data_IF_182198539190
#
_entry.id   IF_182198539190
#
_cell.length_a   1.000
_cell.length_b   1.000
_cell.length_c   1.000
_cell.angle_alpha   90.00
_cell.angle_beta   90.00
_cell.angle_gamma   90.00
#
_symmetry.space_group_name_H-M   'P 1'
#
loop_
_entity.id
_entity.type
_entity.pdbx_description
1 polymer ?
#
# COMPACT_ATOMS: atom_id res chain seq x y z
N UNK A 1 -13.82 3.61 -7.70
CA UNK A 1 -13.22 5.20 -8.83
C UNK A 1 -13.90 4.98 -9.65
N UNK A 2 -13.78 5.98 -10.88
CA UNK A 2 -14.65 5.90 -12.24
C UNK A 2 -13.11 5.01 -12.95
N UNK A 3 -13.64 4.27 -13.69
CA UNK A 3 -13.11 3.28 -14.76
C UNK A 3 -12.35 2.16 -13.83
N UNK A 4 -12.90 1.86 -12.57
CA UNK A 4 -12.35 0.72 -11.99
C UNK A 4 -12.69 -0.57 -12.39
N UNK A 5 -12.08 -1.59 -12.84
CA UNK A 5 -12.61 -3.21 -12.77
C UNK A 5 -12.75 -3.94 -11.62
N UNK A 6 -13.69 -4.99 -12.01
CA UNK A 6 -12.85 -6.14 -10.78
C UNK A 6 -11.83 -6.94 -10.98
N UNK A 7 -11.53 -7.34 -9.90
CA UNK A 7 -10.36 -8.10 -9.94
C UNK A 7 -10.67 -9.09 -11.08
N UNK A 8 -11.64 -10.40 -10.83
CA UNK A 8 -12.21 -11.55 -11.92
C UNK A 8 -12.19 -10.73 -13.19
N UNK A 9 -12.59 -9.78 -13.57
CA UNK A 9 -12.63 -9.66 -14.64
C UNK A 9 -11.16 -8.73 -14.82
N UNK A 10 -10.62 -8.09 -14.49
CA UNK A 10 -9.13 -7.86 -14.84
C UNK A 10 -8.10 -9.31 -15.00
N UNK A 11 -8.11 -10.04 -14.34
CA UNK A 11 -7.78 -11.41 -14.81
C UNK A 11 -7.84 -12.17 -15.59
N UNK A 12 -9.26 -11.97 -15.74
CA UNK A 12 -9.91 -13.35 -17.48
C UNK A 12 -9.26 -11.80 -18.47
N UNK A 13 -9.27 -10.96 -18.54
CA UNK A 13 -9.05 -10.25 -19.87
C UNK A 13 -7.77 -9.71 -20.07
N UNK A 14 -6.90 -9.10 -19.04
CA UNK A 14 -5.60 -8.01 -19.47
C UNK A 14 -4.79 -9.46 -20.14
N UNK A 15 -4.33 -8.41 -21.15
CA UNK A 15 -2.80 -8.95 -21.26
C UNK A 15 -2.03 -9.45 -20.59
N UNK A 16 -0.71 -10.77 -21.12
CA UNK A 16 0.28 -10.78 -20.62
C UNK A 16 1.19 -9.70 -19.86
N UNK A 17 1.75 -9.23 -18.94
CA UNK A 17 2.48 -8.11 -18.54
C UNK A 17 2.80 -8.24 -17.12
N UNK A 18 3.32 -7.07 -16.58
CA UNK A 18 3.52 -6.82 -15.13
C UNK A 18 2.56 -5.15 -14.87
N UNK A 19 1.79 -5.26 -13.85
CA UNK A 19 0.83 -4.52 -13.55
C UNK A 19 1.06 -3.64 -12.18
N UNK A 20 0.66 -2.80 -11.82
CA UNK A 20 0.76 -1.91 -10.52
C UNK A 20 -0.87 -1.37 -10.56
N UNK A 21 -1.23 -2.00 -9.29
CA UNK A 21 -2.82 -1.58 -8.79
C UNK A 21 -3.31 -0.80 -7.44
N UNK A 22 -4.08 -0.59 -7.65
CA UNK A 22 -4.96 -0.02 -6.29
C UNK A 22 -6.06 -0.47 -6.16
N UNK A 23 -6.22 -1.39 -5.03
CA UNK A 23 -7.19 -2.47 -4.88
C UNK A 23 -8.21 -1.79 -3.86
N UNK A 24 -9.60 -1.68 -4.36
CA UNK A 24 -10.74 -0.78 -3.26
C UNK A 24 -11.35 -2.03 -2.93
N UNK A 25 -11.74 -2.77 -1.71
CA UNK A 25 -12.37 -3.64 -1.74
C UNK A 25 -14.15 -3.13 -0.96
N UNK A 26 -14.03 -1.74 -1.12
CA UNK A 26 -15.64 -0.98 -0.92
C UNK A 26 -15.38 -0.27 0.36
N UNK A 27 -13.93 -0.85 1.53
CA UNK A 27 -14.09 0.13 2.78
C UNK A 27 -12.42 0.70 2.88
N UNK A 28 -11.58 0.05 2.42
CA UNK A 28 -10.18 0.24 2.20
C UNK A 28 -9.45 0.26 0.47
N UNK A 29 -8.47 0.68 1.01
CA UNK A 29 -7.83 0.59 -0.36
C UNK A 29 -6.08 0.27 -0.67
N UNK A 30 -5.90 -0.85 -0.75
CA UNK A 30 -4.22 -1.48 -1.05
C UNK A 30 -4.01 -1.27 -1.93
N UNK A 31 -2.09 -1.60 -2.18
CA UNK A 31 -1.38 -1.43 -3.04
C UNK A 31 -0.97 -3.13 -3.53
N UNK A 32 -0.54 -3.09 -5.35
CA UNK A 32 -0.41 -4.58 -5.54
C UNK A 32 0.33 -4.43 -6.21
N UNK A 33 1.31 -5.17 -6.69
CA UNK A 33 2.12 -5.73 -8.00
C UNK A 33 1.85 -7.35 -8.67
N UNK A 34 1.34 -6.67 -9.75
CA UNK A 34 0.89 -8.15 -10.39
C UNK A 34 1.71 -8.34 -11.77
N UNK A 35 1.68 -9.53 -11.65
CA UNK A 35 2.42 -10.44 -12.72
C UNK A 35 1.41 -11.57 -13.15
N UNK A 36 1.08 -11.59 -14.79
CA UNK A 36 0.29 -12.43 -15.22
C UNK A 36 1.07 -12.40 -16.72
N UNK A 37 1.02 -13.84 -16.91
CA UNK A 37 1.77 -14.81 -18.52
C UNK A 37 0.71 -16.08 -18.83
N UNK A 38 0.97 -16.77 -19.29
CA UNK A 38 0.44 -17.89 -19.79
C UNK A 38 0.37 -19.08 -18.67
N UNK A 39 0.98 -18.83 -17.60
CA UNK A 39 0.99 -19.97 -16.80
C UNK A 39 -0.06 -19.70 -15.71
N UNK A 40 0.00 -18.15 -15.38
CA UNK A 40 -1.17 -17.74 -14.37
C UNK A 40 -0.85 -16.34 -13.80
N UNK A 41 -1.78 -15.78 -12.97
CA UNK A 41 -1.04 -14.95 -12.37
C UNK A 41 -0.94 -15.07 -10.82
N UNK A 42 0.09 -13.94 -10.47
CA UNK A 42 0.57 -13.90 -9.34
C UNK A 42 0.65 -11.98 -8.63
N UNK A 43 0.25 -12.32 -7.49
CA UNK A 43 -0.18 -10.23 -6.71
C UNK A 43 0.53 -10.67 -5.43
N UNK A 44 1.32 -9.64 -5.36
CA UNK A 44 1.37 -9.45 -3.88
C UNK A 44 1.10 -7.81 -3.63
N UNK A 45 0.25 -8.20 -2.36
CA UNK A 45 0.01 -7.27 -2.06
C UNK A 45 0.12 -6.42 -0.36
N UNK A 46 0.65 -5.05 -0.80
CA UNK A 46 1.21 -4.45 0.21
C UNK A 46 -0.18 -3.38 1.29
N UNK A 47 -0.78 -3.69 1.86
CA UNK A 47 -1.82 -3.15 2.49
C UNK A 47 -1.42 -1.92 3.74
N UNK A 48 -0.92 -0.93 3.76
CA UNK A 48 -0.65 1.13 4.45
C UNK A 48 -1.34 0.77 5.51
N UNK A 49 -2.69 -0.17 6.32
CA UNK A 49 -2.94 -0.15 7.29
C UNK A 49 -2.71 -1.56 7.83
N UNK A 50 -2.32 -1.61 9.43
CA UNK A 50 -2.29 -2.63 10.33
C UNK A 50 -2.85 -2.19 11.20
N UNK A 51 -4.14 -2.54 11.45
CA UNK A 51 -5.36 -2.12 12.63
C UNK A 51 -5.68 -3.57 13.65
N UNK A 52 -5.24 -5.00 12.94
CA UNK A 52 -5.83 -6.34 13.69
C UNK A 52 -4.72 -5.93 15.25
N UNK A 53 -4.96 -6.29 16.23
CA UNK A 53 -4.54 -6.33 17.44
C UNK A 53 -4.36 -7.91 17.22
N UNK A 54 -4.74 -9.15 17.01
CA UNK A 54 -4.46 -10.44 16.63
C UNK A 54 -4.13 -10.39 15.19
N UNK A 55 -2.94 -10.61 14.70
CA UNK A 55 -2.33 -10.97 13.52
C UNK A 55 -2.37 -12.05 12.76
N UNK A 56 -3.01 -12.98 13.76
CA UNK A 56 -3.89 -13.76 12.92
C UNK A 56 -5.73 -13.79 12.41
N UNK A 57 -5.64 -12.65 12.41
CA UNK A 57 -7.01 -12.14 11.55
C UNK A 57 -6.47 -12.06 10.28
N UNK A 58 -5.68 -11.66 10.15
CA UNK A 58 -4.62 -11.34 8.72
C UNK A 58 -4.70 -12.85 7.60
N UNK A 59 -4.34 -14.02 8.26
CA UNK A 59 -4.90 -15.17 7.56
C UNK A 59 -6.26 -14.95 6.53
N UNK A 60 -7.31 -14.62 7.67
CA UNK A 60 -8.19 -14.33 6.64
C UNK A 60 -8.69 -13.16 5.39
N UNK A 61 -7.16 -12.22 5.39
CA UNK A 61 -7.31 -10.94 4.45
C UNK A 61 -6.61 -11.72 3.54
N UNK A 62 -5.69 -12.20 4.01
CA UNK A 62 -4.91 -12.87 3.05
C UNK A 62 -5.38 -13.84 1.89
N UNK A 63 -6.42 -15.07 2.55
CA UNK A 63 -7.30 -15.73 1.80
C UNK A 63 -8.54 -15.08 0.76
N UNK A 64 -9.03 -13.55 1.68
CA UNK A 64 -10.13 -13.35 0.83
C UNK A 64 -9.53 -12.43 -0.23
N UNK A 65 -8.60 -12.11 -0.64
CA UNK A 65 -7.45 -11.19 -1.75
C UNK A 65 -7.30 -12.49 -2.32
N UNK A 66 -7.13 -13.52 -1.93
CA UNK A 66 -6.45 -15.25 -2.66
C UNK A 66 -8.06 -15.43 -3.81
N UNK A 67 -8.99 -15.31 -3.06
CA UNK A 67 -10.18 -16.30 -3.46
C UNK A 67 -10.52 -15.29 -4.88
N UNK A 68 -10.53 -13.43 -4.50
CA UNK A 68 -10.88 -12.64 -5.45
C UNK A 68 -9.88 -12.65 -6.31
N UNK A 69 -9.09 -13.28 -6.68
CA UNK A 69 -8.09 -13.19 -7.67
C UNK A 69 -8.02 -14.80 -8.33
N UNK A 70 -8.61 -15.29 -7.86
CA UNK A 70 -8.96 -16.83 -8.05
C UNK A 70 -7.74 -17.85 -7.30
N UNK A 71 -8.46 -18.90 -6.73
CA UNK A 71 -7.34 -19.98 -6.39
C UNK A 71 -6.47 -20.53 -6.99
N UNK A 72 -5.99 -20.46 -7.95
CA UNK A 72 -4.83 -21.07 -8.90
C UNK A 72 -4.25 -19.16 -9.03
N UNK A 73 -4.22 -18.51 -8.49
CA UNK A 73 -3.64 -17.42 -8.51
C UNK A 73 -2.55 -17.69 -7.26
N UNK A 74 -1.23 -17.10 -7.92
CA UNK A 74 -0.18 -17.34 -6.11
C UNK A 74 -0.04 -15.97 -5.81
N UNK A 75 -0.60 -15.84 -4.54
CA UNK A 75 -1.03 -14.32 -3.74
C UNK A 75 0.07 -14.43 -2.26
N UNK A 76 1.10 -12.84 -2.30
CA UNK A 76 1.18 -12.65 -0.81
C UNK A 76 0.07 -11.36 -0.43
N UNK A 77 0.00 -11.10 0.95
CA UNK A 77 -0.36 -10.58 1.37
C UNK A 77 0.75 -9.50 2.79
N UNK A 78 0.79 -8.47 2.93
CA UNK A 78 1.88 -7.78 3.63
C UNK A 78 1.56 -6.67 4.26
N UNK A 79 0.49 -7.00 5.52
CA UNK A 79 0.19 -5.46 6.10
C UNK A 79 1.08 -4.82 6.85
N UNK A 80 1.12 -3.29 6.85
CA UNK A 80 2.59 -2.51 7.24
C UNK A 80 1.53 -1.49 7.75
N UNK A 81 2.39 -1.32 9.36
CA UNK A 81 1.97 -0.11 9.76
C UNK A 81 2.48 1.24 9.25
N UNK A 82 1.47 1.75 8.39
CA UNK A 82 2.01 3.08 7.36
C UNK A 82 0.70 4.15 7.99
N UNK A 83 -0.75 3.87 7.80
CA UNK A 83 -2.06 4.44 8.29
C UNK A 83 -2.22 4.73 9.14
N UNK A 84 -2.27 5.66 9.63
CA UNK A 84 -3.30 5.95 10.95
C UNK A 84 -5.21 6.72 10.82
N UNK A 85 -4.83 7.00 9.53
CA UNK A 85 -6.15 7.79 9.37
C UNK A 85 -7.38 6.88 8.81
N UNK A 86 -8.22 7.74 8.36
CA UNK A 86 -9.60 6.86 8.10
C UNK A 86 -9.77 6.82 6.85
N UNK A 87 -8.88 7.62 5.71
CA UNK A 87 -9.17 8.23 4.29
C UNK A 87 -7.83 8.22 3.59
N UNK A 88 -6.38 7.89 4.03
CA UNK A 88 -5.25 7.95 3.37
C UNK A 88 -4.68 7.02 2.87
N UNK A 89 -5.69 5.66 2.74
CA UNK A 89 -5.24 4.59 2.28
C UNK A 89 -5.30 4.88 0.71
N UNK A 90 -5.92 5.67 0.40
CA UNK A 90 -5.76 5.80 -1.35
C UNK A 90 -4.37 6.19 -1.66
N UNK A 91 -4.10 7.45 -1.17
CA UNK A 91 -2.79 8.38 -1.68
C UNK A 91 -1.64 7.29 -0.99
N UNK A 92 -1.84 6.44 -0.12
CA UNK A 92 -0.44 5.60 0.30
C UNK A 92 -0.27 4.65 -0.38
N UNK A 93 -1.50 4.18 -0.81
CA UNK A 93 -1.57 3.04 -1.87
C UNK A 93 -0.97 3.12 -2.82
N UNK A 94 -1.22 4.07 -3.18
CA UNK A 94 -0.71 4.92 -4.90
C UNK A 94 1.03 4.99 -4.43
N UNK A 95 1.21 5.29 -3.21
CA UNK A 95 2.36 6.24 -3.18
C UNK A 95 3.17 4.67 -3.33
N UNK A 96 2.63 3.55 -2.52
CA UNK A 96 3.29 2.31 -2.15
C UNK A 96 3.66 1.44 -3.81
N UNK A 97 2.29 1.44 -4.48
CA UNK A 97 2.59 1.31 -6.16
C UNK A 97 3.31 1.79 -6.63
N UNK A 98 3.95 3.25 -6.82
CA UNK A 98 4.76 3.90 -7.11
C UNK A 98 6.33 3.20 -6.89
N UNK A 99 6.23 2.70 -5.52
CA UNK A 99 7.56 2.22 -4.93
C UNK A 99 7.95 1.00 -5.39
N UNK A 100 6.89 0.00 -5.84
CA UNK A 100 6.52 -1.43 -6.05
C UNK A 100 7.26 -1.38 -7.64
N UNK A 101 7.33 -0.11 -8.99
CA UNK A 101 7.53 0.20 -9.39
C UNK A 101 9.29 0.46 -9.42
N UNK A 102 9.39 1.00 -8.79
CA UNK A 102 11.04 1.70 -8.86
C UNK A 102 11.43 0.59 -7.82
N UNK A 103 11.07 -0.75 -7.39
CA UNK A 103 11.65 -2.14 -6.63
C UNK A 103 11.53 -3.27 -7.65
N UNK A 104 10.95 -3.23 -9.18
CA UNK A 104 10.34 -3.89 -9.79
C UNK A 104 10.87 -5.25 -9.80
N UNK A 105 12.15 -5.02 -10.02
CA UNK A 105 13.20 -6.54 -9.64
C UNK A 105 13.38 -7.09 -8.54
N UNK A 106 13.08 -6.69 -7.47
CA UNK A 106 12.63 -7.34 -5.75
C UNK A 106 11.32 -7.82 -6.01
N UNK A 107 10.27 -7.06 -6.28
CA UNK A 107 9.22 -7.86 -6.62
C UNK A 107 8.76 -8.92 -7.53
N UNK A 108 9.68 -8.72 -8.53
CA UNK A 108 9.56 -9.91 -9.83
C UNK A 108 10.24 -10.87 -8.67
N UNK A 109 11.29 -10.68 -8.32
CA UNK A 109 12.24 -12.33 -7.68
C UNK A 109 11.23 -12.73 -6.70
N UNK A 110 10.25 -12.11 -5.83
CA UNK A 110 9.61 -12.61 -4.95
C UNK A 110 7.85 -12.90 -5.91
N UNK A 111 7.95 -12.70 -6.61
CA UNK A 111 6.68 -13.24 -7.31
C UNK A 111 7.07 -14.70 -8.46
N UNK A 112 8.54 -14.79 -8.77
CA UNK A 112 8.95 -16.21 -9.08
C UNK A 112 9.31 -17.17 -7.73
N UNK A 113 9.44 -16.43 -6.69
CA UNK A 113 9.14 -17.38 -5.60
C UNK A 113 8.04 -17.94 -5.08
N UNK A 114 7.27 -17.17 -5.36
CA UNK A 114 5.89 -17.42 -5.09
C UNK A 114 4.89 -18.44 -6.26
N UNK A 115 5.38 -18.58 -7.53
CA UNK A 115 4.84 -19.50 -8.04
C UNK A 115 5.44 -21.05 -8.54
N UNK A 116 6.60 -20.57 -7.81
CA UNK A 116 7.50 -21.92 -7.65
C UNK A 116 7.46 -22.80 -6.49
N UNK A 117 6.28 -22.31 -5.40
CA UNK A 117 6.41 -22.70 -4.10
C UNK A 117 7.92 -22.39 -3.78
N UNK A 118 8.97 -21.49 -3.72
CA UNK A 118 10.54 -21.50 -3.26
C UNK A 118 10.41 -21.13 -1.66
N UNK A 119 11.13 -20.95 -0.77
CA UNK A 119 11.12 -20.85 0.11
C UNK A 119 11.10 -19.05 0.33
N UNK A 120 10.11 -18.31 0.86
CA UNK A 120 10.19 -17.19 1.15
C UNK A 120 10.67 -15.88 1.87
N UNK A 121 11.63 -16.72 2.74
CA UNK A 121 12.34 -15.66 3.92
C UNK A 121 13.66 -15.34 3.30
N UNK A 122 14.24 -15.59 1.94
CA UNK A 122 15.27 -14.55 1.33
C UNK A 122 14.73 -12.94 0.88
N UNK A 123 13.37 -13.32 0.70
CA UNK A 123 12.88 -11.77 0.10
C UNK A 123 12.11 -11.07 1.64
N UNK A 124 11.49 -11.69 2.25
CA UNK A 124 10.77 -11.52 3.70
C UNK A 124 11.06 -12.10 5.00
N UNK A 125 10.95 -10.71 6.06
CA UNK A 125 11.63 -11.21 7.73
C UNK A 125 10.70 -12.39 8.07
N UNK A 126 9.22 -12.32 8.10
CA UNK A 126 8.42 -13.33 8.62
C UNK A 126 7.03 -13.54 7.57
N UNK A 127 7.18 -14.68 7.08
CA UNK A 127 6.09 -15.26 6.06
C UNK A 127 5.66 -16.62 6.37
N UNK A 128 3.98 -17.13 6.51
CA UNK A 128 4.18 -18.44 6.39
C UNK A 128 2.58 -18.93 5.57
N UNK A 129 2.24 -19.55 4.84
CA UNK A 129 1.18 -20.35 4.18
C UNK A 129 -0.15 -20.07 5.09
N UNK A 130 -0.90 -19.73 4.66
CA UNK A 130 -2.48 -19.93 4.77
C UNK A 130 -2.56 -21.50 4.75
N UNK A 131 -3.84 -22.10 5.69
CA UNK A 131 -4.08 -23.56 5.85
C UNK A 131 -4.92 -23.47 4.61
N UNK A 132 -6.06 -22.96 4.29
CA UNK A 132 -6.97 -23.25 3.36
C UNK A 132 -6.68 -22.55 1.91
N UNK A 133 -6.19 -21.17 1.36
CA UNK A 133 -5.69 -21.47 0.13
C UNK A 133 -4.68 -21.01 -0.08
N UNK A 134 -3.90 -21.05 0.92
CA UNK A 134 -2.13 -21.60 0.46
C UNK A 134 -1.67 -19.90 -0.01
N UNK A 135 -2.12 -18.96 0.53
CA UNK A 135 -1.90 -17.86 0.68
C UNK A 135 -0.82 -17.43 1.13
N UNK A 136 0.62 -16.15 0.70
CA UNK A 136 1.35 -16.14 1.56
C UNK A 136 0.98 -15.12 2.41
N UNK A 137 0.87 -15.66 3.94
CA UNK A 137 0.70 -14.31 4.80
C UNK A 137 2.01 -13.69 5.11
N UNK A 138 2.56 -12.85 4.72
CA UNK A 138 3.78 -11.82 5.53
C UNK A 138 4.01 -10.78 6.45
N UNK A 139 4.18 -11.45 7.43
CA UNK A 139 3.26 -10.70 8.99
C UNK A 139 4.73 -9.36 9.36
N UNK A 140 5.87 -9.72 8.42
CA UNK A 140 7.26 -8.86 8.49
C UNK A 140 8.01 -8.73 6.87
N UNK A 141 7.24 -7.88 6.34
CA UNK A 141 8.00 -7.68 4.73
C UNK A 141 9.15 -6.90 4.65
N UNK A 142 10.03 -6.98 5.58
CA UNK A 142 11.61 -6.25 4.95
C UNK A 142 12.23 -7.45 4.93
N UNK A 143 13.07 -6.99 3.66
CA UNK A 143 13.48 -5.61 3.45
C UNK A 143 12.36 -5.80 1.93
N UNK A 144 11.99 -6.37 1.94
CA UNK A 144 11.24 -6.02 0.36
C UNK A 144 10.35 -4.68 0.57
N UNK A 145 9.54 -4.77 1.42
CA UNK A 145 8.95 -3.17 2.23
C UNK A 145 10.25 -2.80 3.18
N UNK A 146 10.87 -1.48 2.09
CA UNK A 146 12.01 -0.60 2.36
C UNK A 146 12.00 0.55 3.27
N UNK A 147 12.85 1.02 3.71
CA UNK A 147 12.74 2.69 4.05
C UNK A 147 12.21 3.33 3.07
N UNK A 148 12.22 2.77 1.97
CA UNK A 148 11.43 4.67 0.97
C UNK A 148 9.77 4.07 1.19
N UNK A 149 9.79 2.73 1.18
CA UNK A 149 8.18 2.78 1.37
C UNK A 149 7.70 2.79 3.00
N UNK A 150 8.43 2.95 3.73
CA UNK A 150 7.63 3.38 4.95
C UNK A 150 7.57 5.07 5.05
N UNK A 151 8.05 5.72 3.99
CA UNK A 151 8.50 7.17 4.26
C UNK A 151 7.13 8.02 4.43
N UNK A 152 5.96 7.64 4.27
CA UNK A 152 4.60 8.04 4.41
C UNK A 152 3.86 7.46 6.11
N UNK A 153 4.74 6.70 6.95
CA UNK A 153 3.98 6.24 7.70
C UNK A 153 3.61 7.89 8.87
N UNK A 154 2.93 7.68 9.42
CA UNK A 154 1.94 8.78 9.49
C UNK A 154 2.13 8.70 11.32
N UNK A 155 2.35 7.76 12.20
CA UNK A 155 2.96 7.59 13.71
C UNK A 155 4.35 7.36 13.80
N UNK A 156 5.00 8.50 14.43
CA UNK A 156 6.36 8.31 14.82
C UNK A 156 7.26 6.92 15.12
N UNK A 157 5.96 6.65 16.33
CA UNK A 157 6.38 5.21 16.94
C UNK A 157 6.79 3.95 16.02
N UNK A 158 5.31 3.65 14.83
CA UNK A 158 5.62 2.90 13.96
C UNK A 158 6.89 2.90 13.14
N UNK A 159 7.24 3.64 12.41
CA UNK A 159 8.49 4.15 12.15
C UNK A 159 9.55 3.52 13.38
N UNK A 160 9.71 4.04 14.13
CA UNK A 160 10.85 3.90 15.01
C UNK A 160 10.65 2.39 15.60
N UNK A 161 9.86 1.79 15.39
CA UNK A 161 9.60 0.25 15.73
C UNK A 161 10.33 -0.52 14.49
N UNK A 162 10.08 -0.02 13.56
CA UNK A 162 10.43 -0.32 11.98
C UNK A 162 12.00 -0.67 12.10
N UNK A 163 12.51 0.65 12.73
CA UNK A 163 13.80 0.78 12.44
C UNK A 163 14.45 0.05 13.49
N UNK A 164 13.70 -0.27 14.49
CA UNK A 164 14.41 -0.80 15.32
C UNK A 164 14.48 -2.65 15.23
N UNK A 165 13.50 -2.70 14.39
CA UNK A 165 13.66 -4.14 14.16
C UNK A 165 14.57 -4.66 12.69
N UNK A 166 14.76 -3.27 12.07
CA UNK A 166 15.45 -3.44 10.81
C UNK A 166 16.38 -2.24 10.95
N UNK A 167 17.70 -2.41 11.86
CA UNK A 167 18.72 -1.35 12.25
C UNK A 167 19.77 -1.36 10.70
N UNK A 168 19.60 -1.96 9.71
CA UNK A 168 19.79 -1.81 8.10
C UNK A 168 19.42 -0.82 7.42
N UNK A 169 18.00 -0.52 7.89
CA UNK A 169 17.22 0.59 7.20
C UNK A 169 17.43 1.88 7.62
N UNK A 170 18.13 2.31 9.20
CA UNK A 170 17.86 3.32 9.59
C UNK A 170 19.13 4.38 9.00
N UNK A 171 20.39 3.83 8.37
CA UNK A 171 21.16 4.41 8.27
C UNK A 171 21.38 4.98 6.53
N UNK A 172 20.23 4.44 5.44
CA UNK A 172 19.78 4.47 4.34
C UNK A 172 18.85 5.55 3.91
N UNK A 173 19.38 6.51 2.82
CA UNK A 173 19.00 7.57 2.50
C UNK A 173 17.85 7.25 1.65
N UNK A 174 16.89 7.76 2.12
CA UNK A 174 15.50 7.58 1.52
C UNK A 174 14.89 8.54 0.44
N UNK A 175 15.49 9.90 0.33
CA UNK A 175 15.57 10.93 -0.66
C UNK A 175 16.70 11.49 -1.20
N UNK A 176 16.79 12.68 -2.17
CA UNK A 176 18.28 13.25 -2.54
C UNK A 176 18.35 14.28 -1.89
N UNK A 177 18.37 14.35 -0.52
CA UNK A 177 18.68 15.23 0.06
C UNK A 177 19.43 14.75 1.32
N UNK A 178 19.73 13.29 1.34
CA UNK A 178 20.47 12.81 2.18
C UNK A 178 19.73 12.35 3.26
N UNK A 179 18.56 12.29 3.09
CA UNK A 179 17.99 12.52 4.72
C UNK A 179 17.77 10.93 5.03
N UNK A 180 17.76 10.63 6.35
CA UNK A 180 17.13 9.40 6.96
C UNK A 180 15.53 8.78 6.93
N UNK A 181 15.27 7.48 7.54
CA UNK A 181 13.97 7.26 7.39
C UNK A 181 13.35 8.56 8.99
N UNK A 182 14.21 8.50 9.63
CA UNK A 182 14.00 8.76 10.97
C UNK A 182 14.39 10.45 10.98
N UNK A 183 15.21 11.12 10.19
CA UNK A 183 15.24 12.36 10.19
C UNK A 183 14.01 12.65 9.06
N UNK A 184 13.58 12.04 8.21
CA UNK A 184 12.54 12.56 7.38
C UNK A 184 11.27 12.79 8.75
N UNK A 185 10.70 11.41 9.23
CA UNK A 185 10.15 11.53 9.85
C UNK A 185 9.56 12.93 10.69
N UNK A 186 10.50 12.60 11.85
CA UNK A 186 11.04 13.91 11.99
C UNK A 186 10.56 15.21 11.82
N UNK A 187 10.75 15.53 10.45
CA UNK A 187 11.04 17.18 9.88
C UNK A 187 9.22 17.18 9.45
N UNK A 188 8.48 15.92 9.14
CA UNK A 188 6.93 16.23 9.04
C UNK A 188 6.25 16.13 10.27
N UNK A 189 6.57 16.09 11.50
CA UNK A 189 5.44 15.73 12.69
C UNK A 189 5.56 16.85 12.74
N UNK A 190 3.96 17.45 13.14
CA UNK A 190 3.09 18.48 13.14
C UNK A 190 1.94 17.51 14.66
N UNK A 191 1.78 19.10 15.08
CA UNK A 191 0.24 19.04 16.15
C UNK A 191 -1.13 19.05 15.60
N UNK A 192 -1.75 18.63 15.73
CA UNK A 192 -3.39 19.56 15.94
C UNK A 192 -3.90 18.85 16.23
N UNK A 193 -5.77 19.04 16.81
CA UNK A 193 -6.71 18.45 16.87
C UNK A 193 -7.33 17.49 15.95
N UNK A 194 -7.71 16.43 16.36
CA UNK A 194 -8.32 15.72 15.53
C UNK A 194 -9.35 15.05 15.88
N UNK A 195 -10.63 14.69 14.68
CA UNK A 195 -11.41 13.55 15.85
C UNK A 195 -11.01 12.44 16.70
N UNK A 196 -11.92 12.95 18.10
CA UNK A 196 -11.59 11.58 19.01
C UNK A 196 -12.05 10.53 18.43
N UNK A 197 -11.19 9.33 18.63
CA UNK A 197 -11.17 8.41 17.96
C UNK A 197 -10.67 6.98 19.04
N UNK A 198 -11.08 6.01 19.27
CA UNK A 198 -10.60 4.95 19.95
C UNK A 198 -9.24 4.31 19.78
N UNK A 199 -8.18 4.32 21.01
CA UNK A 199 -7.26 3.73 20.56
C UNK A 199 -7.25 2.04 19.84
N UNK A 200 -6.06 1.95 19.96
CA UNK A 200 -5.43 0.50 20.01
C UNK A 200 -6.67 -0.37 20.55
N UNK A 201 -6.31 -0.06 21.86
CA UNK A 201 -7.28 -1.04 22.74
C UNK A 201 -9.31 -1.05 22.78
N UNK A 202 -9.43 0.12 22.13
CA UNK A 202 -10.94 0.30 22.17
C UNK A 202 -11.76 1.28 23.44
N UNK A 203 -10.19 2.23 23.57
CA UNK A 203 -10.54 3.61 24.68
C UNK A 203 -10.76 4.68 23.61
N UNK A 204 -11.44 5.40 24.52
CA UNK A 204 -11.85 6.60 24.13
C UNK A 204 -12.04 7.79 24.95
N UNK A 205 -11.49 8.89 25.11
CA UNK A 205 -11.59 9.86 25.63
C UNK A 205 -12.66 10.57 26.24
N UNK A 206 -13.36 11.38 27.22
CA UNK A 206 -14.29 12.36 26.58
C UNK A 206 -13.80 13.59 25.79
N UNK A 207 -14.98 13.97 25.21
CA UNK A 207 -15.09 15.09 24.43
C UNK A 207 -14.51 14.74 22.79
N UNK A 208 -15.30 15.58 21.76
CA UNK A 208 -15.04 15.37 20.40
C UNK A 208 -13.61 15.50 20.08
N UNK A 209 -13.02 16.03 20.36
CA UNK A 209 -11.55 15.88 19.71
C UNK A 209 -10.24 15.72 20.71
N UNK A 210 -9.20 15.20 20.35
CA UNK A 210 -8.01 14.94 20.81
C UNK A 210 -6.99 15.79 19.99
N UNK A 211 -5.77 16.46 20.76
CA UNK A 211 -4.81 16.45 19.95
C UNK A 211 -3.29 15.50 19.97
N UNK A 212 -2.81 15.31 18.63
CA UNK A 212 -1.72 14.48 18.45
C UNK A 212 -1.09 15.01 17.85
N UNK A 213 0.25 14.24 17.97
CA UNK A 213 1.72 14.68 17.15
C UNK A 213 1.95 13.50 15.91
N UNK A 214 1.97 13.45 14.82
CA UNK A 214 2.54 12.66 14.03
C UNK A 214 2.86 13.29 12.75
N UNK A 215 3.08 12.46 11.66
CA UNK A 215 3.81 12.84 10.46
C UNK A 215 2.82 12.93 9.32
N UNK A 216 2.79 14.53 8.49
CA UNK A 216 2.05 15.13 7.08
C UNK A 216 2.63 14.83 6.27
N UNK A 217 3.41 13.74 6.17
CA UNK A 217 4.23 12.86 5.20
C UNK A 217 3.50 13.01 3.90
N UNK A 218 2.21 12.26 3.79
CA UNK A 218 1.03 11.86 3.13
C UNK A 218 -0.01 13.11 2.51
N UNK A 219 0.10 14.18 3.28
CA UNK A 219 -0.75 15.22 3.06
C UNK A 219 0.30 16.16 2.18
N UNK A 220 1.68 16.19 2.00
CA UNK A 220 2.47 16.67 0.90
C UNK A 220 2.44 16.00 0.06
N UNK A 221 2.26 14.94 -0.18
CA UNK A 221 2.08 13.71 -0.85
C UNK A 221 1.10 14.02 -1.77
N UNK A 222 0.21 13.79 -1.01
CA UNK A 222 -1.52 14.22 -2.09
C UNK A 222 -1.44 15.59 -2.83
N UNK A 223 -0.81 16.70 -2.36
CA UNK A 223 0.01 17.79 -3.00
C UNK A 223 0.59 17.86 -3.95
N UNK A 224 1.67 17.29 -3.89
CA UNK A 224 3.10 16.98 -4.77
C UNK A 224 2.17 16.00 -6.30
N UNK A 225 1.36 15.02 -5.69
CA UNK A 225 0.81 14.54 -6.73
C UNK A 225 -0.02 15.16 -7.66
N UNK A 226 -1.01 16.15 -7.17
CA UNK A 226 -2.14 16.96 -7.84
C UNK A 226 -1.36 18.03 -8.52
N UNK A 227 -0.20 18.69 -7.93
CA UNK A 227 0.27 19.17 -8.86
C UNK A 227 0.67 19.03 -10.09
N UNK A 228 1.56 17.34 -10.13
CA UNK A 228 2.03 16.84 -11.22
C UNK A 228 1.10 16.60 -12.17
N UNK A 229 -0.33 15.90 -12.05
CA UNK A 229 -1.36 15.60 -12.44
C UNK A 229 -2.07 17.08 -13.55
N UNK A 230 -2.10 18.07 -12.51
CA UNK A 230 -2.42 19.20 -13.11
C UNK A 230 -1.51 19.60 -14.29
N UNK A 231 -0.31 19.83 -13.52
CA UNK A 231 0.92 20.31 -14.86
C UNK A 231 0.79 19.09 -16.38
N UNK A 232 0.57 17.52 -15.86
CA UNK A 232 0.59 17.03 -16.91
C UNK A 232 -0.60 17.04 -17.62
N UNK A 233 -1.83 17.74 -17.49
CA UNK A 233 -2.92 17.86 -18.03
C UNK A 233 -2.88 19.50 -18.70
N UNK A 234 -1.97 20.52 -18.29
CA UNK A 234 -2.10 21.25 -19.28
C UNK A 234 -0.96 21.12 -20.56
N UNK A 235 -0.08 19.65 -20.72
CA UNK A 235 0.65 19.71 -21.76
C UNK A 235 0.06 18.48 -22.72
N UNK A 236 -0.89 17.29 -21.98
CA UNK A 236 -1.24 16.24 -22.06
C UNK A 236 -2.25 16.12 -23.41
N UNK A 237 -1.95 15.31 -24.77
CA UNK A 237 -2.75 15.26 -26.01
C UNK A 237 -4.16 15.15 -25.93
N UNK A 238 -4.76 15.79 -27.15
CA UNK A 238 -6.30 15.55 -26.65
C UNK A 238 -6.80 14.47 -26.34
N UNK A 239 -6.70 13.46 -26.96
CA UNK A 239 -7.29 12.02 -26.54
C UNK A 239 -7.27 11.63 -24.90
N UNK A 240 -6.00 12.24 -24.42
CA UNK A 240 -5.71 12.05 -22.71
C UNK A 240 -6.40 12.89 -21.77
N UNK A 241 -6.94 14.09 -22.87
CA UNK A 241 -7.62 15.07 -22.13
C UNK A 241 -9.37 14.70 -22.03
N UNK A 242 -9.68 14.23 -23.36
CA UNK A 242 -10.84 14.03 -23.21
C UNK A 242 -11.15 12.19 -22.71
N UNK A 243 -9.84 11.62 -22.29
CA UNK A 243 -10.72 10.50 -21.47
C UNK A 243 -10.61 11.11 -19.85
N UNK A 244 -9.67 11.90 -19.56
CA UNK A 244 -9.25 12.40 -18.10
C UNK A 244 -10.79 13.04 -17.43
N UNK A 245 -11.60 13.97 -18.55
CA UNK A 245 -12.48 14.81 -18.44
C UNK A 245 -14.00 14.06 -18.13
N UNK A 246 -14.25 12.73 -18.97
CA UNK A 246 -14.77 11.93 -18.96
C UNK A 246 -14.86 11.17 -17.31
N UNK A 247 -13.73 10.62 -17.28
CA UNK A 247 -12.99 9.73 -15.68
C UNK A 247 -13.34 10.78 -14.90
N UNK A 248 -13.60 12.18 -14.74
CA UNK A 248 -13.49 13.17 -14.13
C UNK A 248 -15.20 13.22 -13.74
N UNK A 249 -16.21 13.72 -14.79
CA UNK A 249 -17.65 13.56 -15.27
C UNK A 249 -17.82 12.27 -15.01
N UNK A 250 -17.73 11.24 -14.38
CA UNK A 250 -18.57 9.86 -14.49
C UNK A 250 -17.99 9.83 -12.53
N UNK A 251 -16.83 10.51 -12.15
CA UNK A 251 -16.62 10.72 -10.35
C UNK A 251 -17.75 11.30 -9.74
N UNK A 252 -18.03 12.58 -10.26
CA UNK A 252 -19.16 13.64 -10.08
C UNK A 252 -20.39 13.22 -10.36
N UNK A 253 -20.60 11.89 -10.74
CA UNK A 253 -21.94 11.77 -10.39
C UNK A 253 -22.65 10.58 -9.11
N UNK A 254 -21.36 10.15 -8.38
CA UNK A 254 -21.21 9.76 -6.99
C UNK A 254 -21.91 10.41 -5.93
N UNK A 255 -21.57 12.26 -5.76
CA UNK A 255 -21.66 13.19 -4.89
C UNK A 255 -22.98 14.37 -5.63
N UNK A 256 -23.57 14.43 -6.40
CA UNK A 256 -24.84 14.82 -6.95
C UNK A 256 -25.68 13.85 -6.10
#
# INVERSE_FOLDING_TARGET
MAGSRHIAEFVASARPGRYRAVIDDGSHTRAADIRKDASGTSVIVVDPLRKEKDENAYVDYADNVNMEFGEHAKCAFIPVDIQKSFFDCRILSLSLALKMHDKDDAFAAFHETLRNGGDPSHHVSRAQQTEELGATLVLDGAPLVDARMMKHGQAASSVSRYLENHPEQSTVPVNKRNETLGERTTRHLVKRKVRNRADSEGRVTSGETKEITFSNSVEQKRIALLNRAASYMNSAPPPVVMRMAKLLQDSLLDTN
#
